data_IF_716192984757
#
_entry.id   IF_716192984757
#
_cell.length_a   1.000
_cell.length_b   1.000
_cell.length_c   1.000
_cell.angle_alpha   90.00
_cell.angle_beta   90.00
_cell.angle_gamma   90.00
#
_symmetry.space_group_name_H-M   'P 1'
#
loop_
_entity.id
_entity.type
_entity.pdbx_description
1 polymer ?
#
# COMPACT_ATOMS: atom_id res chain seq x y z
N UNK A 1 -18.57 15.27 -13.52
CA UNK A 1 -17.89 14.34 -13.42
C UNK A 1 -19.02 13.62 -12.21
N UNK A 2 -19.37 12.61 -12.14
CA UNK A 2 -20.56 11.65 -11.99
C UNK A 2 -20.27 10.89 -11.14
N UNK A 3 -19.21 10.52 -11.17
CA UNK A 3 -18.32 9.44 -10.66
C UNK A 3 -17.08 9.21 -10.43
N UNK A 4 -16.31 8.62 -9.56
CA UNK A 4 -14.43 8.59 -8.96
C UNK A 4 -14.13 7.24 -8.15
N UNK A 5 -13.11 7.62 -8.05
CA UNK A 5 -12.76 6.08 -7.04
C UNK A 5 -11.93 6.71 -6.29
N UNK A 6 -11.60 6.26 -4.83
CA UNK A 6 -10.98 7.04 -4.07
C UNK A 6 -10.15 5.91 -3.17
N UNK A 7 -9.14 5.92 -3.27
CA UNK A 7 -8.38 5.17 -1.91
C UNK A 7 -9.28 4.91 -0.34
N UNK A 8 -9.71 3.68 0.03
CA UNK A 8 -10.14 3.91 0.84
C UNK A 8 -9.39 4.46 2.63
N UNK A 9 -7.65 4.35 2.39
CA UNK A 9 -6.95 5.20 3.66
C UNK A 9 -7.14 6.36 3.37
N UNK A 10 -6.97 7.14 1.93
CA UNK A 10 -6.84 8.25 1.43
C UNK A 10 -8.38 9.37 1.69
N UNK A 11 -9.66 7.64 1.65
CA UNK A 11 -10.49 8.65 1.62
C UNK A 11 -11.26 8.61 3.53
N UNK A 12 -10.90 7.95 4.27
CA UNK A 12 -10.69 7.62 5.79
C UNK A 12 -10.02 9.37 6.42
N UNK A 13 -8.59 9.52 5.76
CA UNK A 13 -7.53 10.62 6.09
C UNK A 13 -8.64 12.36 5.70
N UNK A 14 -9.36 11.66 4.68
CA UNK A 14 -9.85 13.42 3.91
C UNK A 14 -11.17 13.55 4.94
N UNK A 15 -12.38 12.27 5.13
CA UNK A 15 -13.00 12.51 6.10
C UNK A 15 -12.79 12.73 7.63
N UNK A 16 -11.48 12.51 8.35
CA UNK A 16 -11.09 12.63 9.42
C UNK A 16 -10.64 14.14 9.34
N UNK A 17 -10.09 15.06 8.30
CA UNK A 17 -9.72 16.21 8.07
C UNK A 17 -10.57 17.33 7.92
N UNK A 18 -11.93 16.66 7.30
CA UNK A 18 -13.14 17.80 6.97
C UNK A 18 -12.83 17.61 5.57
N UNK A 19 -11.86 17.26 4.82
CA UNK A 19 -12.10 17.79 3.38
C UNK A 19 -12.73 16.82 2.55
N UNK A 20 -13.36 15.60 3.06
CA UNK A 20 -14.52 15.01 2.39
C UNK A 20 -15.78 15.43 3.01
N UNK A 21 -16.43 15.25 2.34
CA UNK A 21 -18.35 15.52 3.38
C UNK A 21 -18.91 14.27 2.74
N UNK A 22 -19.02 13.06 3.58
CA UNK A 22 -19.84 11.60 2.82
C UNK A 22 -20.91 12.25 2.25
N UNK A 23 -22.04 13.10 3.31
CA UNK A 23 -23.58 12.90 2.84
C UNK A 23 -23.74 13.81 1.40
N UNK A 24 -23.01 14.14 0.42
CA UNK A 24 -22.96 14.61 -0.78
C UNK A 24 -22.47 13.34 -1.71
N UNK A 25 -22.12 12.49 -1.26
CA UNK A 25 -21.35 10.81 -2.13
C UNK A 25 -22.14 9.87 -1.98
N UNK A 26 -22.23 9.19 -2.57
CA UNK A 26 -22.57 7.47 -2.51
C UNK A 26 -21.53 6.63 -2.55
N UNK A 27 -21.20 5.63 -1.73
CA UNK A 27 -19.76 4.65 -2.15
C UNK A 27 -21.14 3.76 -2.69
N UNK A 28 -20.62 3.64 -4.24
CA UNK A 28 -21.25 2.32 -4.96
C UNK A 28 -20.83 0.91 -5.13
N UNK A 29 -19.40 0.81 -4.48
CA UNK A 29 -18.75 -0.61 -4.38
C UNK A 29 -17.63 -0.40 -3.60
N UNK A 30 -16.87 -1.35 -3.27
CA UNK A 30 -15.45 -1.45 -2.37
C UNK A 30 -14.96 -2.77 -3.25
N UNK A 31 -13.53 -2.69 -3.30
CA UNK A 31 -12.88 -3.42 -4.41
C UNK A 31 -12.44 -4.36 -2.91
N UNK A 32 -11.96 -6.30 -3.47
CA UNK A 32 -11.21 -6.78 -2.66
C UNK A 32 -9.91 -6.21 -2.16
N UNK A 33 -9.10 -6.71 -0.89
CA UNK A 33 -8.27 -6.32 -0.39
C UNK A 33 -6.83 -5.97 -1.69
N UNK A 34 -6.84 -5.00 -1.34
CA UNK A 34 -5.13 -4.73 -2.45
C UNK A 34 -3.88 -4.75 -1.69
N UNK A 35 -3.07 -5.43 -1.81
CA UNK A 35 -1.74 -5.55 -1.13
C UNK A 35 -1.56 -4.39 -0.62
N UNK A 36 -0.55 -3.83 -0.04
CA UNK A 36 -0.07 -2.77 0.50
C UNK A 36 1.51 -2.38 -0.28
N UNK A 37 1.73 -1.21 -0.53
CA UNK A 37 3.17 -0.67 -1.53
C UNK A 37 4.50 -1.35 -0.72
N UNK A 38 4.60 -2.02 -1.89
CA UNK A 38 6.16 -2.70 -1.07
C UNK A 38 7.38 -1.44 -0.86
N UNK A 39 8.21 -2.16 0.17
CA UNK A 39 9.18 -1.47 0.44
C UNK A 39 10.35 -2.55 -0.78
N UNK A 40 11.29 -1.47 -1.73
CA UNK A 40 11.88 -2.45 -2.73
C UNK A 40 13.77 -2.06 -2.58
N UNK A 41 14.14 -3.06 -2.63
CA UNK A 41 15.78 -2.37 -2.30
C UNK A 41 16.40 -2.77 -3.97
N UNK A 42 17.13 -2.08 -4.51
CA UNK A 42 18.04 -2.18 -5.87
C UNK A 42 18.79 -3.80 -5.60
N UNK A 43 18.26 -4.47 -6.56
CA UNK A 43 18.83 -5.55 -7.02
C UNK A 43 20.25 -5.69 -7.29
N UNK A 44 20.98 -4.31 -7.38
CA UNK A 44 22.81 -4.15 -8.07
C UNK A 44 23.54 -4.22 -6.45
N UNK A 45 22.88 -4.28 -5.39
CA UNK A 45 23.49 -3.61 -4.02
C UNK A 45 24.01 -5.32 -3.48
N UNK A 46 25.24 -5.26 -2.79
CA UNK A 46 25.87 -6.62 -2.41
C UNK A 46 24.18 -7.26 -1.54
N UNK A 47 24.88 -8.41 -1.47
CA UNK A 47 23.41 -9.66 -1.11
C UNK A 47 23.67 -9.62 0.14
N UNK A 48 25.07 -9.44 0.75
CA UNK A 48 24.66 -8.91 2.46
C UNK A 48 24.23 -7.72 2.93
N UNK A 49 24.51 -7.03 2.13
CA UNK A 49 23.50 -5.87 2.34
C UNK A 49 22.56 -5.89 1.74
N UNK A 50 21.84 -6.59 1.33
CA UNK A 50 20.29 -6.52 0.72
C UNK A 50 19.56 -7.05 2.23
N UNK A 51 20.49 -8.55 2.66
CA UNK A 51 19.64 -9.25 3.63
C UNK A 51 19.81 -8.80 4.94
N UNK A 52 20.94 -7.66 5.16
CA UNK A 52 20.93 -6.92 6.42
C UNK A 52 19.63 -5.08 6.33
N UNK A 53 19.33 -5.13 5.23
CA UNK A 53 18.37 -4.51 4.95
C UNK A 53 16.82 -4.77 5.24
N UNK A 54 16.84 -6.25 4.82
CA UNK A 54 15.44 -6.93 4.83
C UNK A 54 15.25 -7.62 6.36
N UNK A 55 16.21 -7.99 7.12
CA UNK A 55 16.58 -8.24 8.42
C UNK A 55 16.77 -7.38 9.53
N UNK A 56 16.55 -6.16 8.71
CA UNK A 56 17.02 -4.48 9.95
C UNK A 56 15.18 -4.33 9.81
N UNK A 57 14.38 -4.15 8.71
CA UNK A 57 12.80 -4.27 8.56
C UNK A 57 12.13 -5.29 9.57
N UNK A 58 12.13 -6.11 8.64
CA UNK A 58 11.60 -7.53 9.93
C UNK A 58 11.66 -7.61 11.19
N UNK A 59 12.26 -7.19 11.67
CA UNK A 59 13.08 -6.92 13.40
C UNK A 59 12.61 -5.93 13.69
N UNK A 60 12.14 -4.81 13.47
CA UNK A 60 11.53 -3.56 13.73
C UNK A 60 10.05 -4.08 15.10
N UNK A 61 10.51 -3.22 16.06
CA UNK A 61 9.42 -3.96 17.28
C UNK A 61 8.09 -3.02 16.74
N UNK A 62 6.83 -3.79 17.03
CA UNK A 62 5.48 -2.36 16.76
C UNK A 62 5.49 -1.05 17.24
N UNK A 63 6.42 -0.74 18.56
CA UNK A 63 6.01 0.62 18.63
C UNK A 63 6.89 1.37 18.25
N UNK A 64 8.22 0.87 17.31
CA UNK A 64 9.47 1.66 16.24
C UNK A 64 8.17 1.53 14.87
N UNK A 65 7.14 0.83 14.73
CA UNK A 65 6.47 1.05 13.81
C UNK A 65 5.05 2.34 14.04
N UNK A 66 4.54 1.85 14.87
CA UNK A 66 3.99 2.85 15.55
C UNK A 66 4.17 4.31 15.00
N UNK A 67 5.07 4.85 15.42
CA UNK A 67 5.98 5.99 14.85
C UNK A 67 5.39 6.34 12.98
N UNK A 68 5.46 5.62 12.55
CA UNK A 68 5.87 5.42 10.70
C UNK A 68 4.48 4.93 10.33
N UNK A 69 3.71 3.89 11.41
CA UNK A 69 2.10 3.72 10.73
C UNK A 69 1.24 4.67 11.03
N UNK A 70 1.62 5.93 11.55
CA UNK A 70 0.69 7.26 11.86
C UNK A 70 1.16 7.50 10.42
N UNK A 71 1.86 7.45 9.62
CA UNK A 71 1.78 8.05 8.20
C UNK A 71 1.15 7.66 7.09
N UNK A 72 1.02 6.19 7.26
CA UNK A 72 0.49 5.11 6.37
C UNK A 72 -0.79 4.74 6.62
N UNK A 73 -1.41 5.03 7.79
CA UNK A 73 -2.64 5.20 8.04
C UNK A 73 -3.08 3.49 8.35
N UNK A 74 -1.83 2.43 8.73
CA UNK A 74 -2.28 1.48 9.08
C UNK A 74 -2.59 1.07 10.25
N UNK A 75 -4.15 1.01 10.85
CA UNK A 75 -4.57 0.79 11.95
C UNK A 75 -5.01 -0.66 12.56
N UNK A 76 -4.57 -1.19 13.64
CA UNK A 76 -3.34 -1.71 14.20
C UNK A 76 -2.23 -1.85 13.41
N UNK A 77 -0.96 -0.85 14.04
CA UNK A 77 0.22 -0.93 13.38
C UNK A 77 0.97 -2.22 13.72
N UNK A 78 0.38 -2.90 12.34
CA UNK A 78 1.50 -4.14 12.01
C UNK A 78 2.98 -4.61 12.33
N UNK A 79 3.75 -6.13 12.64
CA UNK A 79 4.55 -5.92 11.99
C UNK A 79 4.67 -5.60 10.75
N UNK A 80 6.03 -5.32 10.44
CA UNK A 80 6.65 -5.78 9.01
C UNK A 80 6.94 -6.91 8.53
N UNK A 81 5.74 -7.04 7.08
CA UNK A 81 5.72 -8.62 6.88
C UNK A 81 6.77 -9.03 5.46
N UNK A 82 7.42 -9.95 5.30
CA UNK A 82 8.58 -10.06 4.23
C UNK A 82 7.32 -10.43 3.17
N UNK A 83 7.58 -10.12 2.29
CA UNK A 83 6.70 -10.02 1.08
C UNK A 83 7.56 -10.43 -0.46
N UNK A 84 6.78 -10.93 -1.35
CA UNK A 84 7.53 -11.73 -2.79
C UNK A 84 6.93 -11.24 -3.94
N UNK A 85 7.12 -11.34 -5.29
CA UNK A 85 6.66 -11.09 -6.36
C UNK A 85 4.86 -11.87 -6.55
N UNK A 86 4.85 -12.92 -6.11
CA UNK A 86 3.38 -13.81 -6.00
C UNK A 86 2.89 -12.88 -4.73
N UNK A 87 2.88 -12.03 -3.96
CA UNK A 87 2.30 -11.64 -2.84
C UNK A 87 1.53 -10.51 -3.70
N UNK A 88 2.04 -9.78 -4.83
CA UNK A 88 1.70 -8.30 -5.85
C UNK A 88 0.68 -9.43 -7.20
N UNK A 89 0.84 -10.83 -7.15
CA UNK A 89 0.21 -11.12 -8.32
C UNK A 89 -1.38 -10.93 -8.84
N UNK A 90 -2.10 -10.30 -7.80
CA UNK A 90 -3.50 -9.37 -8.44
C UNK A 90 -3.08 -8.00 -9.09
N UNK A 91 -2.62 -7.72 -8.99
CA UNK A 91 -1.69 -6.49 -9.47
C UNK A 91 -1.52 -6.67 -11.25
N UNK A 92 -0.46 -7.94 -11.28
CA UNK A 92 -0.09 -7.97 -12.62
C UNK A 92 -0.72 -8.70 -13.13
N UNK A 93 -2.05 -9.64 -12.73
CA UNK A 93 -3.08 -10.38 -13.41
C UNK A 93 -4.26 -8.68 -14.03
N UNK A 94 -4.33 -7.95 -12.76
CA UNK A 94 -4.98 -6.75 -13.44
C UNK A 94 -4.32 -6.05 -14.73
N UNK A 95 -3.10 -5.74 -14.50
CA UNK A 95 -2.51 -4.67 -15.69
C UNK A 95 -2.52 -5.69 -16.93
N UNK A 96 -2.62 -7.25 -16.90
CA UNK A 96 -2.72 -7.65 -17.83
C UNK A 96 -4.56 -7.85 -18.62
N UNK A 97 -5.52 -7.85 -17.73
CA UNK A 97 -6.33 -7.63 -18.01
C UNK A 97 -7.31 -6.23 -18.63
N UNK A 98 -6.61 -5.07 -17.91
CA UNK A 98 -6.49 -4.18 -18.84
C UNK A 98 -5.98 -3.76 -20.01
N UNK A 99 -4.46 -4.70 -20.49
CA UNK A 99 -3.65 -4.90 -21.30
C UNK A 99 -2.39 -3.29 -21.18
N UNK A 100 -2.21 -3.55 -19.83
CA UNK A 100 -1.41 -2.02 -19.73
C UNK A 100 0.18 -2.62 -19.78
N UNK A 101 0.49 -1.49 -20.60
CA UNK A 101 2.31 -1.84 -20.69
C UNK A 101 2.96 -1.01 -20.10
N UNK A 102 4.55 -0.96 -19.94
CA UNK A 102 5.32 -0.08 -19.37
C UNK A 102 5.48 1.55 -20.18
N UNK A 103 4.34 1.37 -21.21
CA UNK A 103 4.44 2.98 -22.19
C UNK A 103 3.23 3.55 -21.18
N UNK A 104 2.02 3.16 -20.41
CA UNK A 104 1.23 3.57 -20.22
C UNK A 104 1.44 3.65 -18.61
N UNK A 105 2.16 4.11 -17.94
CA UNK A 105 2.94 4.47 -16.87
C UNK A 105 3.71 5.75 -16.47
#
# INVERSE_FOLDING_TARGET
MEAAEINSQQLASAQAEGSFDASKFRQIWTSDPIPNDPITVSGKLDQAFRDAVAQALLKLKPADIEKVGAFLDVTPPGPMIAVTSETYQPLFDLATALGLTEKDV
#
